data_IF_635556232029
#
_entry.id   IF_635556232029
#
_cell.length_a   1.000
_cell.length_b   1.000
_cell.length_c   1.000
_cell.angle_alpha   90.00
_cell.angle_beta   90.00
_cell.angle_gamma   90.00
#
_symmetry.space_group_name_H-M   'P 1'
#
loop_
_entity.id
_entity.type
_entity.pdbx_description
1 polymer ?
#
# COMPACT_ATOMS: atom_id res chain seq x y z
N UNK A 1 5.74 -58.83 -2.84
CA UNK A 1 6.08 -57.47 -3.67
C UNK A 1 5.58 -56.44 -2.75
N UNK A 2 6.35 -55.60 -2.37
CA UNK A 2 6.06 -54.57 -1.62
C UNK A 2 6.58 -52.90 -3.05
N UNK A 3 5.45 -52.63 -3.22
CA UNK A 3 5.43 -51.35 -3.85
C UNK A 3 5.13 -50.19 -2.85
N UNK A 4 6.53 -49.81 -2.30
CA UNK A 4 6.91 -48.55 -1.61
C UNK A 4 6.73 -47.25 -2.44
N UNK A 5 5.59 -46.57 -2.38
CA UNK A 5 5.40 -45.40 -2.86
C UNK A 5 5.66 -44.12 -2.33
N UNK A 6 6.87 -43.21 -2.89
CA UNK A 6 7.50 -42.32 -2.18
C UNK A 6 6.62 -41.02 -2.04
N UNK A 7 6.57 -40.90 -0.78
CA UNK A 7 5.26 -39.96 -0.41
C UNK A 7 6.78 -38.99 -1.00
N UNK A 8 6.09 -37.86 -2.11
CA UNK A 8 6.73 -36.83 -2.23
C UNK A 8 6.65 -35.51 -1.47
N UNK A 9 7.60 -34.91 -0.80
CA UNK A 9 7.98 -33.97 0.22
C UNK A 9 6.72 -32.86 -0.15
N UNK A 10 6.12 -32.24 0.40
CA UNK A 10 5.88 -30.96 0.34
C UNK A 10 6.17 -30.20 -0.15
N UNK A 11 6.48 -29.45 -1.26
CA UNK A 11 7.19 -28.27 -1.48
C UNK A 11 6.14 -27.37 -1.07
N UNK A 12 6.69 -26.85 0.46
CA UNK A 12 6.35 -25.28 0.70
C UNK A 12 6.14 -24.83 -0.54
N UNK A 13 5.32 -24.25 -0.62
CA UNK A 13 5.02 -23.57 -1.78
C UNK A 13 5.87 -22.17 -1.77
N UNK A 14 6.83 -22.02 -2.50
CA UNK A 14 7.51 -21.18 -2.85
C UNK A 14 6.88 -19.74 -3.20
N UNK A 15 6.67 -18.84 -2.10
CA UNK A 15 5.83 -17.80 -2.86
C UNK A 15 6.47 -16.80 -4.12
N UNK A 16 6.10 -17.34 -5.14
CA UNK A 16 6.19 -16.86 -6.86
C UNK A 16 6.70 -15.41 -6.57
N UNK A 17 7.25 -15.01 -7.63
CA UNK A 17 7.52 -13.60 -8.18
C UNK A 17 6.30 -13.28 -8.31
N UNK A 18 5.53 -13.38 -9.28
CA UNK A 18 4.55 -13.14 -9.60
C UNK A 18 3.22 -12.82 -7.78
N UNK A 19 2.96 -13.73 -7.01
CA UNK A 19 2.36 -13.60 -6.26
C UNK A 19 2.81 -12.24 -5.08
N UNK A 20 4.45 -11.95 -5.37
CA UNK A 20 5.07 -11.04 -5.13
C UNK A 20 4.62 -9.48 -5.32
N UNK A 21 4.36 -9.39 -6.86
CA UNK A 21 3.80 -8.30 -7.44
C UNK A 21 2.79 -8.25 -7.49
N UNK A 22 1.64 -9.35 -6.99
CA UNK A 22 0.14 -9.20 -6.86
C UNK A 22 -0.04 -8.24 -6.10
N UNK A 23 0.92 -8.82 -4.61
CA UNK A 23 0.45 -8.30 -3.45
C UNK A 23 1.17 -6.93 -3.16
N UNK A 24 2.18 -6.31 -4.05
CA UNK A 24 2.89 -5.26 -4.23
C UNK A 24 1.46 -4.47 -4.95
N UNK A 25 0.93 -5.00 -6.24
CA UNK A 25 -0.19 -3.78 -6.65
C UNK A 25 -1.58 -3.95 -6.10
N UNK A 26 -2.00 -5.12 -5.11
CA UNK A 26 -2.53 -5.15 -3.95
C UNK A 26 -2.84 -3.86 -2.53
N UNK A 27 -1.77 -3.39 -2.55
CA UNK A 27 -1.01 -2.59 -1.61
C UNK A 27 -1.42 -1.02 -2.10
N UNK A 28 -0.21 -0.71 -2.83
CA UNK A 28 -0.65 0.14 -4.19
C UNK A 28 -2.30 0.75 -3.88
N UNK A 29 -3.28 -0.44 -4.60
CA UNK A 29 -4.34 0.18 -4.46
C UNK A 29 -5.01 0.25 -3.33
N UNK A 30 -4.39 -0.14 -2.25
CA UNK A 30 -5.16 0.25 -0.59
C UNK A 30 -4.77 1.51 -0.61
N UNK A 31 -3.05 2.13 -0.65
CA UNK A 31 -3.09 3.07 -0.57
C UNK A 31 -3.60 4.30 -1.12
N UNK A 32 -3.96 4.31 -3.06
CA UNK A 32 -4.46 4.74 -3.37
C UNK A 32 -5.74 5.02 -2.98
N UNK A 33 -6.34 4.55 -2.22
CA UNK A 33 -7.56 4.52 -1.79
C UNK A 33 -7.67 5.25 -0.46
N UNK A 34 -6.85 5.19 0.67
CA UNK A 34 -6.31 5.78 1.78
C UNK A 34 -5.79 6.97 1.26
N UNK A 35 -5.23 7.59 -0.18
CA UNK A 35 -5.12 9.24 -0.49
C UNK A 35 -6.21 9.77 -0.68
N UNK A 36 -7.41 9.19 -1.38
CA UNK A 36 -8.16 9.87 -1.83
C UNK A 36 -9.34 9.82 -0.28
N UNK A 37 -9.48 8.96 0.70
CA UNK A 37 -10.21 9.37 2.04
C UNK A 37 -9.53 10.90 2.58
N UNK A 38 -7.76 10.60 2.87
CA UNK A 38 -7.30 11.31 3.18
C UNK A 38 -7.75 13.11 2.74
N UNK A 39 -7.33 13.13 1.45
CA UNK A 39 -7.83 14.20 0.87
C UNK A 39 -9.62 14.82 1.22
N UNK A 40 -11.04 13.83 1.13
CA UNK A 40 -12.05 13.62 1.91
C UNK A 40 -11.96 14.38 3.13
N UNK A 41 -11.11 13.84 4.28
CA UNK A 41 -10.64 14.21 5.03
C UNK A 41 -10.19 15.78 5.63
N UNK A 42 -9.24 16.27 4.51
CA UNK A 42 -8.99 17.51 4.31
C UNK A 42 -9.75 18.69 4.21
N UNK A 43 -10.54 18.42 2.88
CA UNK A 43 -12.28 18.93 2.61
C UNK A 43 -12.86 18.92 3.66
N UNK A 44 -12.91 17.95 4.62
CA UNK A 44 -13.93 18.16 5.07
C UNK A 44 -13.55 19.30 6.78
N UNK A 45 -12.12 19.29 7.02
CA UNK A 45 -11.77 19.71 8.04
C UNK A 45 -11.60 21.13 7.92
N UNK A 46 -11.42 21.54 6.13
CA UNK A 46 -11.45 22.98 5.70
C UNK A 46 -12.33 23.92 6.15
N UNK A 47 -14.15 22.98 5.70
CA UNK A 47 -15.42 23.18 6.16
C UNK A 47 -15.72 23.36 7.34
N UNK A 48 -14.84 23.36 8.56
CA UNK A 48 -15.07 23.02 9.87
C UNK A 48 -15.46 24.57 10.34
N UNK A 49 -16.71 24.91 11.25
CA UNK A 49 -16.45 25.66 12.16
C UNK A 49 -15.49 25.22 13.47
N UNK A 50 -14.51 26.48 14.04
CA UNK A 50 -13.79 26.17 15.10
C UNK A 50 -13.05 27.60 15.44
N UNK A 51 -11.93 26.66 16.49
CA UNK A 51 -10.89 27.67 16.49
C UNK A 51 -9.65 27.67 15.39
N UNK A 52 -9.10 28.46 14.79
CA UNK A 52 -8.92 28.81 13.58
C UNK A 52 -7.23 28.00 13.38
N UNK A 53 -6.43 27.78 14.32
CA UNK A 53 -4.93 27.43 14.26
C UNK A 53 -5.30 26.45 14.40
N UNK A 54 -6.39 25.22 14.97
CA UNK A 54 -5.89 23.93 15.64
C UNK A 54 -7.00 23.65 13.96
N UNK A 55 -7.82 23.86 13.36
CA UNK A 55 -8.20 23.54 12.03
C UNK A 55 -7.13 23.66 11.22
N UNK A 56 -6.26 24.65 11.10
CA UNK A 56 -5.06 24.80 10.35
C UNK A 56 -4.27 23.96 10.42
N UNK A 57 -4.03 23.26 11.89
CA UNK A 57 -2.59 22.46 12.27
C UNK A 57 -3.19 21.28 11.69
N UNK A 58 -4.29 20.62 11.84
CA UNK A 58 -5.12 19.53 11.47
C UNK A 58 -5.21 19.46 9.82
N UNK A 59 -5.85 20.77 9.17
CA UNK A 59 -5.45 20.66 7.62
C UNK A 59 -4.05 19.97 7.58
N UNK A 60 -2.96 20.91 8.01
CA UNK A 60 -1.66 20.96 7.78
C UNK A 60 -1.39 19.09 8.15
N UNK A 61 -1.54 18.52 9.03
CA UNK A 61 -0.94 17.41 9.25
C UNK A 61 -1.76 16.41 8.27
N UNK A 62 -2.95 16.45 7.99
CA UNK A 62 -3.61 15.48 6.61
C UNK A 62 -2.85 15.93 5.34
N UNK A 63 -2.68 17.30 5.14
CA UNK A 63 -1.65 17.21 3.59
C UNK A 63 -0.20 16.66 3.91
N UNK A 64 0.26 16.65 4.85
CA UNK A 64 1.65 15.84 5.45
C UNK A 64 1.38 14.21 5.00
N UNK A 65 0.35 13.95 5.54
CA UNK A 65 0.21 11.95 5.46
C UNK A 65 -0.27 12.11 3.94
N UNK A 66 -1.10 12.62 3.45
CA UNK A 66 -1.55 12.57 2.09
C UNK A 66 0.04 12.54 0.88
N UNK A 67 0.92 13.36 1.13
CA UNK A 67 2.21 13.47 0.87
C UNK A 67 3.00 12.40 0.92
N UNK A 68 3.26 11.86 2.37
CA UNK A 68 3.49 10.82 2.51
C UNK A 68 3.37 9.39 1.67
N UNK A 69 1.92 9.27 2.31
CA UNK A 69 1.27 8.28 1.14
C UNK A 69 1.37 8.02 -0.30
N UNK A 70 1.55 9.48 -1.17
CA UNK A 70 2.02 9.28 -2.90
C UNK A 70 3.29 9.23 -2.54
N UNK A 71 4.31 9.27 -1.92
CA UNK A 71 5.75 9.00 -1.55
C UNK A 71 5.92 7.03 -1.50
N UNK A 72 4.70 6.85 -0.89
CA UNK A 72 4.79 5.25 -0.49
C UNK A 72 4.53 4.52 -1.41
N UNK A 73 3.22 5.19 -2.45
CA UNK A 73 3.14 4.90 -4.01
C UNK A 73 3.67 5.08 -5.11
N UNK A 74 4.64 5.87 -4.44
CA UNK A 74 5.88 5.90 -5.55
C UNK A 74 6.83 4.79 -5.18
N UNK A 75 7.26 4.54 -4.07
CA UNK A 75 8.44 3.68 -3.48
C UNK A 75 8.24 2.38 -4.04
N UNK A 76 6.95 2.01 -3.95
CA UNK A 76 6.43 0.80 -3.85
C UNK A 76 6.18 0.46 -5.63
N UNK A 77 5.99 1.53 -6.38
CA UNK A 77 6.15 1.52 -8.07
C UNK A 77 6.83 1.92 -8.74
N UNK A 78 8.15 2.79 -8.21
CA UNK A 78 9.71 3.01 -8.95
C UNK A 78 10.13 1.89 -9.05
N UNK A 79 10.03 0.40 -8.71
CA UNK A 79 10.80 -0.50 -8.36
C UNK A 79 9.82 -1.38 -9.84
N UNK A 80 9.24 -0.57 -10.66
CA UNK A 80 9.05 -1.23 -11.81
C UNK A 80 9.85 -1.72 -12.83
N UNK A 81 11.14 -1.53 -12.75
CA UNK A 81 12.31 -1.94 -13.27
C UNK A 81 13.41 -3.13 -12.60
N UNK A 82 12.10 -4.37 -11.86
CA UNK A 82 13.21 -5.27 -11.63
C UNK A 82 13.44 -6.33 -13.14
N UNK A 83 14.80 -5.24 -13.62
CA UNK A 83 15.49 -6.16 -14.84
C UNK A 83 15.82 -7.32 -14.97
N UNK A 84 15.44 -8.64 -14.99
CA UNK A 84 16.04 -9.99 -15.27
C UNK A 84 17.34 -10.34 -15.70
N UNK A 85 18.30 -9.79 -15.76
CA UNK A 85 18.97 -9.92 -17.04
C UNK A 85 21.05 -9.41 -15.89
#
# INVERSE_FOLDING_TARGET
MSNVIPLAPRLKQAKSAASEAEERAALAADLIDLIERVREATEHVAAMSGPSLQIQQTAQHLLDAGTALERAVESLTENGEWVPF
#
